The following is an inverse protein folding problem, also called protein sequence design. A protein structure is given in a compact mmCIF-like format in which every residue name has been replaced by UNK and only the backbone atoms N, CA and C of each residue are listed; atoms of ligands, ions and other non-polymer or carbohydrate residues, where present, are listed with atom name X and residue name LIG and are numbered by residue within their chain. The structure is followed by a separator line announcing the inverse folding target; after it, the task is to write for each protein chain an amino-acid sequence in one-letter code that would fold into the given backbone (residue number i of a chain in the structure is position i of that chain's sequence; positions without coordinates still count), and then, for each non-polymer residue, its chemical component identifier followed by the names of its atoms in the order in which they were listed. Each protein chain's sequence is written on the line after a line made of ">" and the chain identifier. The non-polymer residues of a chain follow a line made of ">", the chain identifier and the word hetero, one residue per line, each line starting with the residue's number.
data_IF_072100865385
#
_entry.id   IF_072100865385
#
_cell.length_a   1.000
_cell.length_b   1.000
_cell.length_c   1.000
_cell.angle_alpha   90.00
_cell.angle_beta   90.00
_cell.angle_gamma   90.00
#
_symmetry.space_group_name_H-M   'P 1'
#
loop_
_entity.id
_entity.type
_entity.pdbx_description
1 polymer ?
#
# COMPACT_ATOMS: atom_id res chain seq x y z
N UNK A 1 -15.80 -15.43 -8.85
CA UNK A 1 -14.71 -14.95 -9.35
C UNK A 1 -13.84 -15.19 -8.37
N UNK A 2 -12.14 -15.27 -8.24
CA UNK A 2 -11.33 -15.61 -7.90
C UNK A 2 -10.27 -14.46 -6.84
N UNK A 3 -10.40 -14.99 -5.48
CA UNK A 3 -9.95 -14.46 -5.03
C UNK A 3 -8.79 -13.60 -4.90
N UNK A 4 -7.92 -14.83 -5.41
CA UNK A 4 -6.54 -14.65 -6.13
C UNK A 4 -6.26 -13.31 -7.05
N UNK A 5 -7.26 -13.17 -7.56
CA UNK A 5 -7.46 -12.01 -9.02
C UNK A 5 -7.43 -10.74 -8.11
N UNK A 6 -7.88 -10.31 -7.18
CA UNK A 6 -7.41 -9.46 -5.68
C UNK A 6 -6.51 -8.95 -5.31
N UNK A 7 -5.94 -10.01 -5.31
CA UNK A 7 -4.82 -10.47 -4.50
C UNK A 7 -3.73 -9.19 -5.22
N UNK A 8 -3.71 -9.92 -6.68
CA UNK A 8 -2.17 -9.69 -8.10
C UNK A 8 -3.09 -8.30 -8.07
N UNK A 9 -4.16 -7.93 -8.08
CA UNK A 9 -4.54 -6.28 -8.80
C UNK A 9 -3.53 -5.59 -7.14
N UNK A 10 -4.21 -5.60 -6.43
CA UNK A 10 -3.36 -4.72 -4.92
C UNK A 10 -2.23 -4.70 -5.06
N UNK A 11 -1.11 -5.88 -5.18
CA UNK A 11 -0.13 -5.58 -5.67
C UNK A 11 0.63 -5.26 -6.52
N UNK A 12 -0.58 -5.02 -7.68
CA UNK A 12 -0.22 -4.48 -9.22
C UNK A 12 -0.20 -2.94 -8.85
N UNK A 13 -0.72 -2.26 -8.28
CA UNK A 13 -0.99 -1.20 -7.59
C UNK A 13 0.00 -0.05 -7.22
N UNK A 14 1.31 -1.30 -6.31
CA UNK A 14 2.42 -0.72 -5.81
C UNK A 14 3.29 -0.39 -7.27
N UNK A 15 3.53 -0.80 -8.14
CA UNK A 15 4.33 -0.72 -8.93
C UNK A 15 3.76 0.11 -10.02
N UNK A 16 2.32 0.39 -10.14
CA UNK A 16 1.54 1.71 -10.97
C UNK A 16 2.09 3.12 -9.93
N UNK A 17 2.25 3.02 -9.25
CA UNK A 17 2.52 4.38 -8.13
C UNK A 17 3.55 4.50 -8.03
N UNK A 18 4.41 3.67 -7.73
CA UNK A 18 5.99 3.67 -8.34
C UNK A 18 6.21 4.72 -9.62
N UNK A 19 5.77 3.99 -10.75
CA UNK A 19 5.98 4.09 -12.33
C UNK A 19 5.50 5.49 -12.04
N UNK A 20 4.67 6.19 -11.59
CA UNK A 20 3.87 7.37 -11.54
C UNK A 20 4.75 8.31 -10.31
N UNK A 21 5.58 8.26 -9.35
CA UNK A 21 6.89 8.55 -8.39
C UNK A 21 8.06 8.77 -9.14
N UNK A 22 8.11 7.55 -10.12
CA UNK A 22 9.64 7.75 -10.91
C UNK A 22 9.35 8.90 -12.18
N UNK A 23 8.16 8.88 -12.60
CA UNK A 23 7.82 10.11 -13.24
C UNK A 23 7.63 11.18 -13.61
N UNK A 24 7.77 11.87 -11.90
CA UNK A 24 7.71 12.68 -11.23
C UNK A 24 8.94 13.27 -11.16
N UNK A 25 9.99 12.20 -10.77
CA UNK A 25 11.23 12.17 -10.56
C UNK A 25 11.89 12.82 -11.68
N UNK A 26 11.78 12.12 -13.01
CA UNK A 26 12.18 12.36 -14.48
C UNK A 26 11.87 13.19 -14.76
N UNK A 27 10.85 14.15 -14.55
CA UNK A 27 10.37 15.11 -15.06
C UNK A 27 10.99 16.55 -14.05
N UNK A 28 11.65 16.47 -13.30
CA UNK A 28 12.38 17.11 -12.03
C UNK A 28 11.00 18.12 -11.57
N UNK A 29 9.78 17.61 -11.54
CA UNK A 29 8.54 17.81 -11.02
C UNK A 29 7.50 18.76 -11.54
N UNK A 30 7.82 18.82 -12.65
CA UNK A 30 7.28 19.60 -14.04
C UNK A 30 6.27 18.76 -14.46
N UNK A 31 5.68 17.48 -13.62
CA UNK A 31 4.79 16.59 -14.01
C UNK A 31 4.10 16.77 -13.27
N UNK A 32 2.09 16.64 -13.61
CA UNK A 32 0.89 17.04 -12.87
C UNK A 32 1.24 16.34 -11.78
N UNK A 33 0.84 16.89 -10.26
CA UNK A 33 0.77 16.28 -9.19
C UNK A 33 -0.52 15.94 -8.44
N UNK A 34 -1.14 14.86 -8.48
CA UNK A 34 -2.00 14.70 -8.32
C UNK A 34 -2.27 13.55 -7.03
N UNK A 35 -3.11 13.51 -6.23
CA UNK A 35 -2.64 13.13 -4.79
C UNK A 35 -3.86 11.39 -5.28
N UNK A 36 -4.50 11.79 -6.08
CA UNK A 36 -5.79 10.39 -6.32
C UNK A 36 -5.34 9.31 -5.61
N UNK A 37 -4.38 9.00 -6.69
CA UNK A 37 -3.09 6.89 -6.36
C UNK A 37 -3.07 6.83 -4.99
N UNK A 38 -2.45 7.99 -4.29
CA UNK A 38 -2.18 7.66 -2.87
C UNK A 38 -3.12 7.55 -1.84
N UNK A 39 -4.63 8.48 -2.22
CA UNK A 39 -5.65 8.45 -1.46
C UNK A 39 -6.29 6.94 -1.79
N UNK A 40 -6.56 6.17 -3.36
CA UNK A 40 -6.92 4.66 -3.39
C UNK A 40 -5.46 4.02 -2.45
N UNK A 41 -4.10 4.05 -2.28
CA UNK A 41 -4.00 3.47 -1.79
C UNK A 41 -4.08 2.93 -0.20
N UNK A 42 -4.17 4.08 0.09
CA UNK A 42 -4.75 3.94 1.23
C UNK A 42 -6.18 3.42 1.96
N UNK A 43 -7.23 3.92 1.05
CA UNK A 43 -8.64 3.38 1.26
C UNK A 43 -8.14 2.00 0.93
N UNK A 44 -7.70 1.41 -0.34
CA UNK A 44 -7.71 -0.24 -0.55
C UNK A 44 -6.71 -0.70 1.18
N UNK A 45 -5.95 -0.14 1.30
CA UNK A 45 -5.19 -1.13 2.71
C UNK A 45 -6.36 -0.51 4.14
N UNK A 46 -6.54 0.13 4.21
CA UNK A 46 -7.90 0.30 5.05
C UNK A 46 -8.93 -0.39 5.08
N UNK A 47 -9.58 -0.62 3.54
CA UNK A 47 -10.25 -2.03 3.16
C UNK A 47 -10.05 -3.24 3.61
N UNK A 48 -8.34 -3.70 3.72
CA UNK A 48 -7.50 -4.90 3.58
C UNK A 48 -7.81 -5.05 5.00
N UNK A 49 -7.47 -4.03 5.78
CA UNK A 49 -7.71 -4.31 7.16
C UNK A 49 -8.78 -4.81 7.82
N UNK A 50 -9.90 -4.02 7.30
CA UNK A 50 -11.29 -4.29 7.77
C UNK A 50 -11.49 -5.70 7.65
N UNK A 51 -11.18 -5.89 6.44
CA UNK A 51 -11.52 -7.61 5.80
C UNK A 51 -10.87 -8.47 6.66
N UNK A 52 -9.63 -8.43 7.26
CA UNK A 52 -8.99 -8.80 7.90
C UNK A 52 -9.38 -8.98 9.26
N UNK A 53 -9.80 -7.84 10.00
CA UNK A 53 -10.27 -8.25 11.36
C UNK A 53 -12.00 -9.06 11.41
N UNK A 54 -12.97 -8.47 10.14
CA UNK A 54 -14.05 -9.07 10.08
C UNK A 54 -14.33 -11.18 10.17
N UNK A 55 -12.86 -11.25 9.21
CA UNK A 55 -12.94 -12.51 9.27
C UNK A 55 -12.44 -13.58 10.24
N UNK A 56 -11.13 -12.56 11.32
CA UNK A 56 -10.68 -12.84 12.29
C UNK A 56 -11.99 -13.30 13.25
N UNK A 57 -12.77 -11.54 12.98
CA UNK A 57 -13.70 -11.99 14.23
C UNK A 57 -15.08 -13.02 14.02
N UNK A 58 -15.13 -13.67 12.76
CA UNK A 58 -16.08 -14.49 12.35
C UNK A 58 -15.18 -15.75 12.53
N UNK A 59 -14.22 -15.92 12.98
CA UNK A 59 -13.40 -17.16 12.92
C UNK A 59 -13.39 -17.88 11.56
N UNK A 60 -13.23 -17.13 10.58
CA UNK A 60 -12.91 -17.76 9.62
C UNK A 60 -11.48 -17.76 9.00
N UNK A 61 -10.76 -17.03 9.44
CA UNK A 61 -9.58 -16.66 9.59
C UNK A 61 -8.97 -16.68 11.08
N UNK A 62 -7.88 -17.55 11.36
CA UNK A 62 -7.38 -17.89 12.47
C UNK A 62 -6.13 -17.45 12.70
N UNK A 63 -5.94 -16.17 13.36
CA UNK A 63 -4.53 -15.21 13.30
C UNK A 63 -3.91 -15.44 14.93
N UNK A 64 -2.86 -15.41 15.29
CA UNK A 64 -2.32 -15.44 16.27
C UNK A 64 -1.65 -13.92 16.68
N UNK A 65 -2.10 -13.00 16.34
CA UNK A 65 -1.80 -11.88 16.17
C UNK A 65 -0.94 -10.84 14.78
N UNK A 66 -0.28 -11.62 14.20
CA UNK A 66 0.46 -11.13 12.71
C UNK A 66 0.21 -11.15 11.68
N UNK A 67 -0.72 -11.62 11.46
CA UNK A 67 -1.73 -11.35 10.11
C UNK A 67 -1.76 -9.43 10.64
N UNK A 68 -2.90 -9.55 11.59
CA UNK A 68 -3.55 -8.05 11.87
C UNK A 68 -2.44 -6.89 11.92
N UNK A 69 -1.30 -7.33 12.65
CA UNK A 69 -0.43 -6.37 12.76
C UNK A 69 0.30 -5.92 11.40
N UNK A 70 0.78 -7.04 10.85
CA UNK A 70 0.89 -6.44 9.50
C UNK A 70 0.18 -6.04 9.17
N UNK A 71 -1.45 -6.30 8.20
CA UNK A 71 -1.92 -5.33 7.79
C UNK A 71 -2.33 -4.07 8.34
N UNK A 72 -2.16 -3.66 9.89
CA UNK A 72 -2.10 -3.02 10.37
C UNK A 72 -1.54 -1.65 10.29
N UNK A 73 0.12 -2.17 9.60
CA UNK A 73 1.11 -1.85 9.47
C UNK A 73 1.02 -1.09 8.25
N UNK A 74 0.41 -1.88 7.04
CA UNK A 74 0.33 -1.12 5.83
C UNK A 74 -0.40 -0.23 5.97
N UNK A 75 -2.04 -0.44 6.45
CA UNK A 75 -2.96 0.47 6.26
C UNK A 75 -1.70 1.91 7.03
N UNK A 76 -1.41 1.75 8.12
CA UNK A 76 -0.71 3.43 8.15
C UNK A 76 0.69 3.82 7.77
N UNK A 77 1.48 2.67 6.73
CA UNK A 77 2.65 3.03 5.97
C UNK A 77 1.60 3.78 4.67
N UNK A 78 0.45 2.95 4.16
CA UNK A 78 0.13 4.05 3.26
C UNK A 78 -0.41 5.46 3.61
N UNK A 79 -0.91 5.83 4.86
CA UNK A 79 -1.18 6.79 5.22
C UNK A 79 -0.05 7.91 4.87
N UNK A 80 1.07 7.20 5.69
CA UNK A 80 2.50 8.25 5.61
C UNK A 80 2.72 8.03 4.68
N UNK A 81 2.12 7.83 3.58
CA UNK A 81 2.79 7.82 1.85
C UNK A 81 1.78 9.38 1.03
N UNK A 82 0.81 8.91 1.74
CA UNK A 82 0.05 10.16 1.88
C UNK A 82 0.53 11.21 1.91
N UNK A 83 1.06 11.61 3.03
CA UNK A 83 1.49 12.59 3.88
C UNK A 83 2.98 13.31 3.36
N UNK A 84 3.64 12.36 3.09
CA UNK A 84 5.03 12.40 2.42
C UNK A 84 5.01 13.13 1.06
N UNK A 85 3.63 12.73 0.09
CA UNK A 85 3.55 13.27 -1.07
C UNK A 85 2.97 14.84 -0.99
N UNK A 86 2.22 15.24 -0.07
CA UNK A 86 1.63 16.17 0.30
C UNK A 86 2.74 17.27 0.45
N UNK A 87 4.01 16.72 1.88
CA UNK A 87 4.49 17.68 1.89
C UNK A 87 5.66 17.79 0.79
N UNK A 88 6.41 16.67 -0.76
CA UNK A 88 6.59 16.69 -1.44
C UNK A 88 6.00 17.91 -2.38
N UNK A 89 4.73 18.40 -2.35
CA UNK A 89 3.84 19.20 -3.11
C UNK A 89 4.28 20.64 -2.23
N UNK A 90 4.29 20.75 -1.43
CA UNK A 90 4.75 21.90 -0.83
C UNK A 90 5.95 22.30 -0.59
N UNK A 91 6.91 21.47 -0.90
CA UNK A 91 8.29 21.54 -0.40
C UNK A 91 9.49 21.72 -2.15
N UNK A 92 8.94 20.23 -2.59
CA UNK A 92 9.62 20.23 -3.42
C UNK A 92 10.91 19.49 -4.07
N UNK A 93 10.90 19.19 -2.85
CA UNK A 93 12.32 18.05 -2.51
C UNK A 93 12.07 16.62 -3.02
N UNK A 94 12.81 16.43 -4.04
CA UNK A 94 12.83 15.28 -4.79
C UNK A 94 13.26 13.63 -3.61
N UNK A 95 13.97 13.97 -2.48
CA UNK A 95 14.29 12.74 -1.94
C UNK A 95 13.14 12.58 -1.00
N UNK A 96 12.32 13.03 -1.10
CA UNK A 96 10.99 12.62 -0.29
C UNK A 96 9.98 11.70 -1.02
N UNK A 97 10.53 11.58 -2.82
CA UNK A 97 10.13 10.67 -3.64
C UNK A 97 10.79 9.51 -3.66
N UNK A 98 11.87 9.76 -3.42
CA UNK A 98 12.55 8.42 -3.44
C UNK A 98 12.54 7.55 -1.94
N UNK A 99 12.63 8.26 -0.81
CA UNK A 99 11.75 7.74 0.42
C UNK A 99 10.65 7.34 0.06
N UNK A 100 9.42 7.40 -0.53
CA UNK A 100 7.96 7.24 -0.84
C UNK A 100 8.51 5.80 -2.16
N UNK A 101 8.73 5.85 -2.55
CA UNK A 101 9.72 4.11 -3.54
C UNK A 101 10.02 2.98 -2.76
N UNK A 102 11.10 4.01 -1.60
CA UNK A 102 11.80 2.97 -0.60
C UNK A 102 10.49 2.52 0.25
N UNK A 103 9.45 2.86 0.45
CA UNK A 103 8.46 2.74 1.24
C UNK A 103 7.41 1.47 0.32
N UNK A 104 7.27 2.02 -1.06
CA UNK A 104 6.33 1.40 -1.68
C UNK A 104 6.89 0.03 -1.56
N UNK A 105 8.69 -0.25 -1.99
CA UNK A 105 8.71 -1.80 -2.22
C UNK A 105 8.92 -2.38 -1.54
N UNK A 106 8.88 -1.68 0.23
CA UNK A 106 8.78 -2.85 1.45
C UNK A 106 7.51 -2.80 1.55
N UNK A 107 6.29 -2.73 1.23
CA UNK A 107 4.91 -2.61 1.67
C UNK A 107 4.50 -4.00 0.64
N UNK A 108 5.48 -3.78 -0.49
CA UNK A 108 5.09 -4.75 -1.46
C UNK A 108 5.33 -6.34 -1.22
N UNK A 109 6.58 -5.57 -0.53
CA UNK A 109 7.24 -7.52 -0.10
C UNK A 109 6.91 -8.06 1.47
N UNK A 110 6.37 -6.93 2.05
CA UNK A 110 5.39 -7.40 2.90
C UNK A 110 4.08 -8.31 2.78
N UNK A 111 3.24 -7.21 2.13
CA UNK A 111 1.74 -7.37 1.33
C UNK A 111 2.04 -9.04 0.60
N UNK A 112 2.81 -8.84 -0.18
CA UNK A 112 3.13 -10.50 -1.04
C UNK A 112 3.38 -11.54 0.53
N UNK A 113 4.14 -11.37 1.35
CA UNK A 113 4.13 -12.36 2.42
C UNK A 113 3.52 -12.87 3.40
N UNK A 114 2.39 -11.85 3.62
CA UNK A 114 1.04 -11.86 4.31
C UNK A 114 -0.23 -12.73 3.56
N UNK A 115 -0.34 -12.12 2.28
CA UNK A 115 -1.19 -12.66 1.48
C UNK A 115 -0.91 -13.95 1.02
N UNK A 116 -0.09 -14.59 1.04
CA UNK A 116 0.58 -16.16 1.21
C UNK A 116 -0.21 -16.84 2.21
N UNK A 117 0.64 -16.00 3.25
CA UNK A 117 0.36 -16.80 4.54
C UNK A 117 -1.45 -16.79 4.89
N UNK A 118 -2.09 -16.14 4.64
CA UNK A 118 -3.81 -15.72 4.63
C UNK A 118 -4.31 -17.21 3.80
N UNK A 119 -3.84 -17.14 2.44
CA UNK A 119 -4.32 -17.80 1.47
C UNK A 119 -3.75 -18.98 2.15
N UNK A 120 -2.98 -19.63 2.29
CA UNK A 120 -2.47 -20.94 3.30
C UNK A 120 -3.09 -21.18 4.22
N UNK A 121 -3.93 -20.79 4.94
CA UNK A 121 -4.87 -20.78 6.31
C UNK A 121 -6.42 -20.76 6.37
N UNK A 122 -7.02 -20.00 4.93
CA UNK A 122 -7.83 -20.69 4.58
C UNK A 122 -7.84 -21.53 3.29
#
# INVERSE_FOLDING_TARGET
>A
MNDSSEFVFGLECYEMIKRYVNTIIKQSGNYRKDTRVFTFLEDHKKMLLFHIKYLINKKILIDNGDIELVVEKLANDSETILLLFMKYIMSGKINILERIILMLDEMKEEENVILKKILNLI
#
